data_IF_901344619570
#
_entry.id   IF_901344619570
#
_cell.length_a   1.000
_cell.length_b   1.000
_cell.length_c   1.000
_cell.angle_alpha   90.00
_cell.angle_beta   90.00
_cell.angle_gamma   90.00
#
_symmetry.space_group_name_H-M   'P 1'
#
loop_
_entity.id
_entity.type
_entity.pdbx_description
1 polymer ?
#
# COMPACT_ATOMS: atom_id res chain seq x y z
N UNK A 1 -45.97 7.58 59.06
CA UNK A 1 -45.11 6.35 58.12
C UNK A 1 -44.00 6.64 57.36
N UNK A 2 -42.83 6.42 58.29
CA UNK A 2 -41.72 7.19 57.64
C UNK A 2 -40.36 5.97 57.81
N UNK A 3 -39.90 6.31 56.16
CA UNK A 3 -38.67 6.36 56.26
C UNK A 3 -37.84 6.04 54.39
N UNK A 4 -38.14 7.17 54.21
CA UNK A 4 -36.67 6.89 52.64
C UNK A 4 -35.84 6.12 53.10
N UNK A 5 -35.25 5.20 52.41
CA UNK A 5 -34.18 4.46 51.52
C UNK A 5 -33.06 4.44 50.90
N UNK A 6 -31.93 5.53 51.42
CA UNK A 6 -30.84 6.03 50.75
C UNK A 6 -30.29 4.78 49.27
N UNK A 7 -30.24 5.90 48.77
CA UNK A 7 -29.30 5.42 47.72
C UNK A 7 -27.97 5.01 47.88
N UNK A 8 -27.97 3.46 47.49
CA UNK A 8 -26.14 2.52 47.04
C UNK A 8 -26.15 2.57 45.72
N UNK A 9 -24.96 3.91 45.01
CA UNK A 9 -24.26 4.19 43.90
C UNK A 9 -23.34 2.72 44.24
N UNK A 10 -23.60 1.38 42.89
CA UNK A 10 -22.38 0.78 43.28
C UNK A 10 -21.79 1.45 41.67
N UNK A 11 -20.50 1.23 41.80
CA UNK A 11 -19.72 1.86 40.93
C UNK A 11 -19.62 1.11 39.86
N UNK A 12 -19.19 1.82 38.90
CA UNK A 12 -18.27 1.93 37.60
C UNK A 12 -17.42 0.59 37.82
N UNK A 13 -17.60 -0.70 37.09
CA UNK A 13 -16.64 -1.09 37.06
C UNK A 13 -16.33 -1.33 34.94
N UNK A 14 -15.52 -0.47 34.78
CA UNK A 14 -15.19 -0.70 33.37
C UNK A 14 -13.89 -2.14 33.72
N UNK A 15 -15.16 -2.78 32.53
CA UNK A 15 -13.51 -3.92 32.29
C UNK A 15 -12.56 -3.38 31.66
N UNK A 16 -11.64 -3.41 32.47
CA UNK A 16 -10.01 -3.96 32.13
C UNK A 16 -9.47 -3.41 30.57
N UNK A 17 -8.93 -2.86 30.27
CA UNK A 17 -8.07 -2.48 29.01
C UNK A 17 -7.04 -3.38 28.85
N UNK A 18 -7.75 -4.73 29.17
CA UNK A 18 -6.55 -6.27 28.86
C UNK A 18 -6.69 -6.11 27.22
N UNK A 19 -5.59 -5.34 26.35
CA UNK A 19 -4.68 -5.58 25.38
C UNK A 19 -4.22 -6.95 25.27
N UNK A 20 -4.97 -8.13 24.56
CA UNK A 20 -4.97 -8.99 24.85
C UNK A 20 -3.96 -9.43 23.51
N UNK A 21 -2.91 -9.11 23.06
CA UNK A 21 -1.78 -9.11 22.10
C UNK A 21 -2.19 -10.81 21.77
N UNK A 22 -2.77 -10.83 20.75
CA UNK A 22 -3.00 -12.37 20.31
C UNK A 22 -1.95 -12.78 19.82
N UNK A 23 -1.59 -14.16 20.37
CA UNK A 23 -0.54 -14.65 19.78
C UNK A 23 -0.85 -14.51 18.37
N UNK A 24 0.33 -13.96 17.52
CA UNK A 24 0.11 -14.25 15.88
C UNK A 24 -0.36 -15.97 15.75
N UNK A 25 -1.26 -16.25 15.38
CA UNK A 25 -1.85 -17.35 15.29
C UNK A 25 -1.48 -17.86 13.84
N UNK A 26 -0.54 -18.27 13.66
CA UNK A 26 0.37 -19.07 12.04
C UNK A 26 -1.34 -19.77 11.46
N UNK A 27 -2.01 -20.56 12.31
CA UNK A 27 -3.51 -21.09 11.40
C UNK A 27 -4.14 -19.79 10.82
N UNK A 28 -4.07 -18.28 11.93
CA UNK A 28 -4.74 -17.41 10.83
C UNK A 28 -4.19 -16.70 9.66
N UNK A 29 -2.65 -16.87 9.25
CA UNK A 29 -2.61 -16.83 8.14
C UNK A 29 -2.69 -18.02 7.27
N UNK A 30 -2.86 -18.96 7.59
CA UNK A 30 -3.13 -20.03 6.52
C UNK A 30 -4.57 -19.71 5.80
N UNK A 31 -5.60 -18.70 6.58
CA UNK A 31 -6.52 -18.77 5.71
C UNK A 31 -6.66 -17.07 5.11
N UNK A 32 -5.58 -16.32 5.51
CA UNK A 32 -6.01 -15.16 4.22
C UNK A 32 -4.59 -15.40 3.43
N UNK A 33 -4.07 -15.97 3.27
CA UNK A 33 -2.73 -16.29 2.35
C UNK A 33 -3.24 -16.10 1.16
N UNK A 34 -4.35 -17.43 0.92
CA UNK A 34 -5.16 -17.61 -0.65
C UNK A 34 -5.65 -15.89 -1.03
N UNK A 35 -6.13 -15.55 -0.21
CA UNK A 35 -6.84 -14.40 -0.66
C UNK A 35 -5.81 -12.92 -0.88
N UNK A 36 -4.86 -13.00 -0.27
CA UNK A 36 -3.92 -12.38 -0.12
C UNK A 36 -2.37 -12.16 -1.38
N UNK A 37 -2.47 -13.38 -2.00
CA UNK A 37 -1.84 -13.74 -2.89
C UNK A 37 -2.54 -13.42 -4.38
N UNK A 38 -3.49 -13.45 -4.49
CA UNK A 38 -3.88 -13.22 -5.79
C UNK A 38 -3.40 -11.61 -6.43
N UNK A 39 -4.33 -11.09 -4.90
CA UNK A 39 -4.05 -9.25 -4.52
C UNK A 39 -2.81 -8.76 -4.58
N UNK A 40 -1.80 -9.32 -4.16
CA UNK A 40 -0.64 -9.20 -3.98
C UNK A 40 0.14 -9.19 -5.77
N UNK A 41 -0.34 -10.63 -6.37
CA UNK A 41 0.38 -11.12 -7.66
C UNK A 41 -0.36 -10.35 -9.25
N UNK A 42 -1.32 -9.14 -8.72
CA UNK A 42 -2.08 -8.84 -9.55
C UNK A 42 -2.12 -7.44 -9.83
N UNK A 43 -1.18 -6.63 -8.15
CA UNK A 43 -0.95 -5.60 -8.02
C UNK A 43 0.48 -5.06 -8.33
N UNK A 44 1.30 -6.02 -7.62
CA UNK A 44 3.20 -5.98 -7.35
C UNK A 44 3.60 -6.16 -8.98
N UNK A 45 2.73 -7.48 -9.31
CA UNK A 45 3.12 -8.24 -10.71
C UNK A 45 3.43 -6.97 -11.80
N UNK A 46 2.36 -6.47 -12.01
CA UNK A 46 2.12 -5.48 -13.49
C UNK A 46 3.37 -4.56 -12.68
N UNK A 47 2.91 -3.72 -11.52
CA UNK A 47 3.76 -2.66 -11.28
C UNK A 47 5.26 -3.03 -11.56
N UNK A 48 5.93 -4.39 -10.98
CA UNK A 48 7.71 -4.82 -11.24
C UNK A 48 7.59 -4.98 -12.66
N UNK A 49 6.72 -5.31 -13.79
CA UNK A 49 7.02 -5.65 -14.84
C UNK A 49 7.00 -4.35 -15.42
N UNK A 50 5.95 -2.79 -14.92
CA UNK A 50 6.60 -2.07 -15.47
C UNK A 50 7.40 -1.61 -15.13
N UNK A 51 8.55 -1.15 -14.18
CA UNK A 51 9.79 -0.99 -13.82
C UNK A 51 10.81 -1.43 -14.63
N UNK A 52 10.24 -3.04 -14.76
CA UNK A 52 11.42 -3.61 -15.36
C UNK A 52 11.50 -3.48 -17.01
N UNK A 53 9.91 -2.52 -17.85
CA UNK A 53 10.17 -2.16 -18.79
C UNK A 53 10.82 -0.88 -18.84
N UNK A 54 11.12 -0.09 -17.92
CA UNK A 54 11.57 1.13 -17.81
C UNK A 54 13.10 1.06 -18.27
N UNK A 55 13.88 -0.37 -17.71
CA UNK A 55 15.43 -0.39 -18.04
C UNK A 55 15.17 -0.85 -19.21
N UNK A 56 14.42 -0.82 -20.21
CA UNK A 56 14.02 -1.71 -21.57
C UNK A 56 14.20 -0.59 -22.53
N UNK A 57 13.98 -0.57 -23.90
CA UNK A 57 13.64 -0.01 -25.16
C UNK A 57 12.11 -0.29 -25.71
N UNK A 58 11.10 -0.56 -24.66
CA UNK A 58 9.71 -1.33 -24.84
C UNK A 58 8.77 0.11 -25.17
N UNK A 59 8.78 -0.01 -25.87
CA UNK A 59 7.70 1.28 -26.83
C UNK A 59 6.11 0.51 -27.44
N UNK A 60 5.15 0.83 -26.80
CA UNK A 60 3.61 0.24 -27.13
C UNK A 60 3.54 0.86 -28.46
N UNK A 61 2.66 -0.28 -28.97
CA UNK A 61 2.36 -0.75 -30.27
C UNK A 61 3.74 -0.74 -31.66
N UNK A 62 4.85 -1.31 -31.14
CA UNK A 62 6.09 -1.66 -31.35
C UNK A 62 5.88 -3.37 -31.13
N UNK A 63 5.61 -4.31 -32.35
CA UNK A 63 5.90 -5.69 -32.91
C UNK A 63 7.49 -6.00 -32.70
N UNK A 64 8.30 -5.32 -32.29
CA UNK A 64 9.98 -5.58 -32.34
C UNK A 64 9.73 -6.20 -30.93
N UNK A 65 10.87 -6.97 -30.46
CA UNK A 65 11.23 -7.52 -29.73
C UNK A 65 11.92 -6.47 -28.75
N UNK A 66 11.62 -6.47 -27.44
CA UNK A 66 12.23 -5.43 -26.24
C UNK A 66 13.19 -5.44 -26.33
N UNK A 67 14.61 -4.91 -26.22
CA UNK A 67 15.62 -4.80 -25.94
C UNK A 67 16.22 -3.43 -24.68
N UNK A 68 17.12 -4.69 -23.41
CA UNK A 68 17.50 -4.20 -22.35
C UNK A 68 18.28 -2.92 -22.44
N UNK A 69 18.61 -2.19 -22.46
CA UNK A 69 19.32 -0.87 -22.52
C UNK A 69 19.02 -0.08 -21.33
N UNK A 70 19.41 -1.00 -20.08
CA UNK A 70 20.05 -0.29 -18.72
C UNK A 70 19.17 0.90 -18.33
N UNK A 71 20.61 1.82 -18.08
CA UNK A 71 19.84 3.23 -17.49
C UNK A 71 19.74 4.27 -18.28
N UNK A 72 19.81 4.40 -19.94
CA UNK A 72 19.38 4.70 -20.54
C UNK A 72 18.24 5.86 -20.49
N UNK A 73 17.13 5.31 -20.84
CA UNK A 73 15.99 6.16 -20.50
C UNK A 73 16.03 6.82 -19.34
N UNK A 74 16.61 6.65 -18.27
CA UNK A 74 16.88 7.51 -16.59
C UNK A 74 17.70 8.90 -17.34
N UNK A 75 18.73 8.21 -17.88
CA UNK A 75 19.44 9.23 -18.16
C UNK A 75 18.89 10.49 -18.96
N UNK A 76 18.33 9.95 -20.36
CA UNK A 76 17.63 10.43 -20.96
C UNK A 76 16.66 11.33 -19.66
N UNK A 77 15.34 10.96 -19.68
CA UNK A 77 14.70 11.42 -18.75
C UNK A 77 15.43 12.48 -17.50
N UNK A 78 16.12 12.06 -16.77
CA UNK A 78 16.91 13.56 -16.26
C UNK A 78 17.46 14.49 -16.92
N UNK A 79 17.73 14.81 -18.21
CA UNK A 79 18.12 15.95 -19.12
C UNK A 79 16.81 16.39 -19.91
N UNK A 80 15.96 15.73 -19.67
CA UNK A 80 14.68 16.22 -20.30
C UNK A 80 13.78 17.71 -19.18
N UNK A 81 14.14 18.76 -20.02
CA UNK A 81 13.38 19.86 -19.55
C UNK A 81 12.19 19.80 -19.27
N UNK A 82 11.01 19.20 -20.19
CA UNK A 82 10.06 19.24 -20.78
C UNK A 82 8.87 18.75 -19.49
N UNK A 83 9.49 17.23 -19.65
CA UNK A 83 9.37 16.25 -17.77
C UNK A 83 9.35 17.08 -17.26
N UNK A 84 10.66 17.49 -16.82
CA UNK A 84 10.66 18.25 -15.11
C UNK A 84 9.53 19.63 -15.34
N UNK A 85 9.16 20.31 -16.16
CA UNK A 85 8.00 21.28 -16.09
C UNK A 85 6.77 20.56 -15.89
N UNK A 86 6.71 19.72 -16.45
CA UNK A 86 5.80 19.21 -16.45
C UNK A 86 4.86 17.84 -15.16
N UNK A 87 5.97 17.39 -14.59
CA UNK A 87 6.31 17.29 -13.71
C UNK A 87 5.96 17.64 -12.27
N UNK A 88 6.77 18.99 -12.24
CA UNK A 88 6.76 19.94 -11.52
C UNK A 88 5.07 20.44 -11.06
N UNK A 89 4.31 21.01 -12.26
CA UNK A 89 3.10 21.40 -12.37
C UNK A 89 2.35 20.21 -11.69
N UNK A 90 2.31 19.02 -11.97
CA UNK A 90 1.75 17.50 -11.45
C UNK A 90 1.93 17.30 -9.99
N UNK A 91 3.02 18.04 -9.70
CA UNK A 91 3.60 17.82 -8.18
C UNK A 91 2.69 19.05 -7.62
N UNK A 92 2.69 20.26 -7.64
CA UNK A 92 2.35 21.45 -7.50
C UNK A 92 0.60 21.28 -6.88
N UNK A 93 -0.07 20.34 -8.09
CA UNK A 93 -1.35 20.10 -7.87
C UNK A 93 -1.79 19.02 -6.61
N UNK A 94 -0.76 18.50 -6.71
CA UNK A 94 -1.15 17.43 -5.67
C UNK A 94 -0.83 17.25 -4.85
N UNK A 95 -0.99 18.72 -3.62
CA UNK A 95 -0.54 18.91 -2.75
C UNK A 95 -1.69 20.28 -1.87
#
# INVERSE_FOLDING_TARGET
MTLASATRRSATRTPDAGGRRRPVDHGAWFLVLPALIPILVLSVGPLLYGIALAFTDAQSGRTAPTQWIGALNFQDLLHDTLFWESFRIGLLWAV
#
